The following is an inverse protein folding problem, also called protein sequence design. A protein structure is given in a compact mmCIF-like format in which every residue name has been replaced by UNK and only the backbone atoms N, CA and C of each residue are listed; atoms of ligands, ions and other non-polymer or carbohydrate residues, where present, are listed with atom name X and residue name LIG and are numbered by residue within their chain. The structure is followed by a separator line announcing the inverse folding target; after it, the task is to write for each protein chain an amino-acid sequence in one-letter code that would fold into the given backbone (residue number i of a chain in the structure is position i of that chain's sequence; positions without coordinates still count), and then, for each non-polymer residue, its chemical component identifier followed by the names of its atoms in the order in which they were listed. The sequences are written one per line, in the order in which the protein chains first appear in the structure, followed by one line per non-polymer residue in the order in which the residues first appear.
data_IF_320290853657
#
_entry.id   IF_320290853657
#
_cell.length_a   1.000
_cell.length_b   1.000
_cell.length_c   1.000
_cell.angle_alpha   90.00
_cell.angle_beta   90.00
_cell.angle_gamma   90.00
#
_symmetry.space_group_name_H-M   'P 1'
#
loop_
_entity.id
_entity.type
_entity.pdbx_description
1 polymer ?
#
# COMPACT_ATOMS: atom_id res chain seq x y z
N UNK A 1 23.20 -13.49 13.10
CA UNK A 1 22.85 -13.37 11.45
C UNK A 1 22.39 -12.15 11.69
N UNK A 2 22.87 -11.55 10.84
CA UNK A 2 22.76 -10.25 10.69
C UNK A 2 21.42 -9.71 9.69
N UNK A 3 20.16 -8.97 10.43
CA UNK A 3 19.19 -9.00 10.24
C UNK A 3 19.27 -7.62 9.29
N UNK A 4 19.27 -7.94 7.49
CA UNK A 4 19.04 -6.56 6.82
C UNK A 4 17.94 -6.12 6.74
N UNK A 5 17.23 -5.13 7.47
CA UNK A 5 16.52 -5.00 7.08
C UNK A 5 16.49 -3.61 6.66
N UNK A 6 16.01 -3.95 5.46
CA UNK A 6 16.43 -2.74 4.44
C UNK A 6 14.78 -1.94 5.14
N UNK A 7 14.84 -0.82 5.47
CA UNK A 7 14.27 0.11 6.18
C UNK A 7 14.35 1.18 5.18
N UNK A 8 13.58 1.74 4.19
CA UNK A 8 13.53 3.06 3.87
C UNK A 8 12.56 3.41 4.19
N UNK A 9 12.91 4.61 5.73
CA UNK A 9 11.76 5.59 6.21
C UNK A 9 11.50 6.89 5.42
N UNK A 10 12.47 7.04 4.21
CA UNK A 10 11.93 8.04 3.51
C UNK A 10 10.89 7.46 2.43
N UNK A 11 10.62 6.70 2.10
CA UNK A 11 9.54 6.27 1.38
C UNK A 11 7.80 6.21 2.54
N UNK A 12 7.10 6.56 1.73
CA UNK A 12 5.53 6.96 2.51
C UNK A 12 4.94 5.31 1.88
N UNK A 13 5.16 4.15 2.43
CA UNK A 13 4.80 3.44 2.01
C UNK A 13 3.59 2.58 3.02
N UNK A 14 2.83 4.07 3.62
CA UNK A 14 1.37 3.44 4.67
C UNK A 14 0.23 3.55 3.89
N UNK A 15 -0.72 2.80 4.53
CA UNK A 15 -2.77 3.08 3.96
C UNK A 15 -2.64 4.92 3.94
N UNK A 16 -3.38 4.89 2.47
CA UNK A 16 -3.58 6.23 2.36
C UNK A 16 -5.16 6.17 1.45
N UNK A 17 -5.79 7.41 1.96
CA UNK A 17 -7.03 7.80 1.41
C UNK A 17 -7.37 9.10 1.02
N UNK A 18 -6.65 9.54 -0.26
CA UNK A 18 -7.13 11.02 -0.40
C UNK A 18 -8.32 11.70 -0.98
N UNK A 19 -9.16 12.31 -0.45
CA UNK A 19 -10.47 12.57 -0.92
C UNK A 19 -10.19 13.60 -1.85
N UNK A 20 -11.29 13.83 -2.96
CA UNK A 20 -11.70 14.50 -4.26
C UNK A 20 -12.59 14.65 -5.01
N UNK A 21 -12.73 14.29 -5.99
CA UNK A 21 -14.00 14.18 -6.40
C UNK A 21 -14.60 12.70 -6.60
N UNK A 22 -15.86 12.51 -7.38
CA UNK A 22 -16.93 11.50 -6.97
C UNK A 22 -16.60 9.80 -7.45
N UNK A 23 -15.28 10.05 -8.59
CA UNK A 23 -14.80 8.86 -8.74
C UNK A 23 -13.98 8.45 -8.08
N UNK A 24 -13.76 7.15 -7.39
CA UNK A 24 -12.64 6.56 -6.97
C UNK A 24 -11.82 5.64 -7.43
N UNK A 25 -11.07 5.47 -7.09
CA UNK A 25 -9.90 4.57 -7.78
C UNK A 25 -8.80 4.11 -6.65
N UNK A 26 -9.01 2.86 -6.72
CA UNK A 26 -8.63 1.65 -5.51
C UNK A 26 -7.33 1.07 -6.35
N UNK A 27 -5.96 1.70 -5.98
CA UNK A 27 -4.86 1.05 -6.02
C UNK A 27 -3.80 -0.06 -5.06
N UNK A 28 -3.87 -1.25 -5.67
CA UNK A 28 -3.26 -2.00 -4.74
C UNK A 28 -1.53 -2.35 -5.58
N UNK A 29 -0.86 -2.40 -4.34
CA UNK A 29 0.56 -2.65 -4.72
C UNK A 29 0.81 -4.02 -5.10
N UNK A 30 1.80 -4.30 -5.27
CA UNK A 30 2.43 -5.69 -5.67
C UNK A 30 3.02 -6.62 -4.38
N UNK A 31 3.04 -7.44 -4.51
CA UNK A 31 3.70 -8.70 -3.45
C UNK A 31 5.25 -8.37 -3.25
N UNK A 32 5.29 -8.02 -1.53
CA UNK A 32 6.62 -7.33 -1.41
C UNK A 32 7.08 -6.36 -1.33
N UNK A 33 6.24 -5.43 -2.17
CA UNK A 33 6.24 -3.50 -1.86
C UNK A 33 5.12 -3.01 -0.90
N UNK A 34 5.16 -1.89 -0.67
CA UNK A 34 4.14 -1.14 0.06
C UNK A 34 3.31 -0.53 -0.51
N UNK A 35 2.60 0.58 -0.04
CA UNK A 35 2.15 1.82 -1.26
C UNK A 35 3.03 3.06 -1.17
N UNK A 36 4.02 2.93 -1.68
CA UNK A 36 5.43 3.41 -1.63
C UNK A 36 4.97 2.80 -3.43
N UNK A 37 5.18 2.59 -3.77
CA UNK A 37 4.92 1.52 -5.61
C UNK A 37 4.20 2.70 -5.58
N UNK A 38 2.91 3.00 -5.47
CA UNK A 38 1.77 3.26 -5.71
C UNK A 38 1.86 4.86 -5.61
N UNK A 39 2.18 5.45 -5.16
CA UNK A 39 2.51 6.80 -4.33
C UNK A 39 2.14 7.97 -5.66
N UNK A 40 3.14 7.78 -6.36
CA UNK A 40 3.38 8.53 -7.26
C UNK A 40 2.46 8.54 -8.62
N UNK A 41 1.33 7.04 -8.80
CA UNK A 41 0.24 7.51 -9.76
C UNK A 41 -0.66 7.88 -9.25
N UNK A 42 -0.67 7.64 -7.92
CA UNK A 42 -1.95 8.06 -6.72
C UNK A 42 -2.11 9.71 -7.01
N UNK A 43 -0.57 10.20 -7.03
CA UNK A 43 -0.50 11.65 -6.96
C UNK A 43 -1.12 12.42 -8.12
N UNK A 44 -1.05 11.66 -9.25
CA UNK A 44 -1.06 12.40 -10.77
C UNK A 44 -2.80 12.35 -10.95
N UNK A 45 -3.62 11.25 -10.02
CA UNK A 45 -4.80 11.44 -10.46
C UNK A 45 -5.53 11.94 -9.53
N UNK A 46 -5.02 12.04 -8.40
CA UNK A 46 -5.47 12.73 -7.75
C UNK A 46 -5.81 14.07 -7.90
N UNK A 47 -4.63 15.12 -8.44
CA UNK A 47 -4.07 16.07 -9.04
C UNK A 47 -5.35 16.22 -10.41
N UNK A 48 -6.08 15.32 -10.41
CA UNK A 48 -6.90 14.83 -11.95
C UNK A 48 -8.35 15.25 -11.29
N UNK A 49 -8.34 15.04 -10.04
CA UNK A 49 -10.11 14.91 -9.07
C UNK A 49 -10.58 13.66 -8.99
N UNK A 50 -9.42 12.79 -8.87
CA UNK A 50 -10.25 11.49 -8.82
C UNK A 50 -9.74 10.99 -6.75
N UNK A 51 -10.87 10.63 -6.61
CA UNK A 51 -10.53 10.10 -5.00
C UNK A 51 -9.81 8.76 -5.00
N UNK A 52 -8.57 8.66 -4.22
CA UNK A 52 -7.51 7.67 -4.55
C UNK A 52 -7.82 6.92 -3.28
N UNK A 53 -7.52 5.40 -2.88
CA UNK A 53 -7.33 4.68 -1.95
C UNK A 53 -6.14 3.94 -2.19
N UNK A 54 -5.44 3.03 -1.05
CA UNK A 54 -4.39 2.12 -1.78
C UNK A 54 -4.28 1.85 0.07
N UNK A 55 -4.58 0.66 0.66
CA UNK A 55 -4.29 0.03 1.81
C UNK A 55 -2.95 -0.83 1.86
N UNK A 56 -2.27 -0.53 2.78
CA UNK A 56 -1.11 -1.47 3.14
C UNK A 56 -1.78 -3.19 2.82
N UNK A 57 -1.56 -4.03 2.38
CA UNK A 57 -2.18 -4.38 2.47
C UNK A 57 -1.43 -5.65 3.55
N UNK A 58 -2.24 -6.85 4.12
CA UNK A 58 -1.38 -7.52 5.52
C UNK A 58 -0.33 -7.93 5.22
N UNK A 59 0.88 -7.72 6.26
CA UNK A 59 2.08 -8.23 6.38
C UNK A 59 3.43 -7.54 5.57
N UNK A 60 3.08 -7.01 5.13
CA UNK A 60 3.69 -5.61 4.17
C UNK A 60 4.19 -4.11 5.03
N UNK A 61 5.02 -3.92 4.68
CA UNK A 61 5.52 -3.21 5.33
C UNK A 61 6.67 -3.42 6.72
N UNK A 62 6.28 -4.42 7.07
CA UNK A 62 6.75 -5.12 8.12
C UNK A 62 8.15 -5.44 8.48
N UNK A 63 8.16 -7.13 8.30
CA UNK A 63 9.33 -8.15 7.85
C UNK A 63 8.77 -9.13 7.43
N UNK A 64 9.67 -10.00 6.72
CA UNK A 64 9.26 -10.61 5.75
C UNK A 64 9.07 -11.95 6.28
N UNK A 65 8.92 -11.89 8.02
CA UNK A 65 8.33 -13.37 8.46
C UNK A 65 7.08 -13.09 8.96
N UNK A 66 6.30 -11.88 8.75
CA UNK A 66 4.93 -11.49 8.78
C UNK A 66 4.51 -11.83 7.74
N UNK A 67 4.83 -11.22 6.71
CA UNK A 67 5.03 -11.72 5.39
C UNK A 67 4.36 -13.21 5.06
N UNK A 68 5.00 -14.05 4.99
CA UNK A 68 5.26 -15.74 5.37
C UNK A 68 3.94 -15.89 6.09
N UNK A 69 3.66 -15.35 6.88
CA UNK A 69 1.99 -15.86 7.45
C UNK A 69 1.19 -14.86 7.71
N UNK A 70 1.03 -14.02 6.36
CA UNK A 70 -0.63 -13.72 5.75
C UNK A 70 -0.77 -14.89 4.61
N UNK A 71 -2.22 -14.84 4.26
CA UNK A 71 -2.70 -15.87 2.96
C UNK A 71 -3.08 -14.36 1.93
N UNK A 72 -3.72 -14.72 0.98
CA UNK A 72 -4.32 -13.68 0.28
C UNK A 72 -5.67 -13.37 0.53
N UNK A 73 -6.38 -13.92 1.23
CA UNK A 73 -7.48 -13.97 2.21
C UNK A 73 -7.39 -12.75 3.27
N UNK A 74 -6.44 -12.35 3.45
CA UNK A 74 -6.09 -11.51 4.32
C UNK A 74 -5.67 -10.10 3.24
N UNK A 75 -5.33 -10.54 2.16
CA UNK A 75 -5.29 -9.26 1.57
C UNK A 75 -6.05 -8.40 0.58
N UNK A 76 -7.01 -9.70 0.75
CA UNK A 76 -8.59 -8.72 0.15
C UNK A 76 -9.25 -8.43 1.24
N UNK A 77 -9.08 -8.60 3.01
CA UNK A 77 -9.73 -7.85 3.78
C UNK A 77 -9.05 -6.63 3.74
N UNK A 78 -7.79 -6.56 3.85
CA UNK A 78 -6.90 -5.36 3.46
C UNK A 78 -7.51 -4.11 2.85
N UNK A 79 -7.85 -4.58 1.68
CA UNK A 79 -9.09 -3.94 0.17
C UNK A 79 -10.53 -4.02 0.56
N UNK A 80 -10.89 -4.52 1.45
CA UNK A 80 -12.53 -4.31 1.98
C UNK A 80 -13.24 -3.52 2.80
N UNK A 81 -11.85 -2.98 3.70
CA UNK A 81 -11.93 -2.12 4.96
C UNK A 81 -12.21 -0.25 4.42
#
# INVERSE_FOLDING_TARGET
MQKYVLHNPHLEGETFLWEAGSVGVFLSHGYTATTAEVRLFAKRLHEKGYSVAAPLLAGHGTRPEDLNRVTWQDWVESGEK
#
